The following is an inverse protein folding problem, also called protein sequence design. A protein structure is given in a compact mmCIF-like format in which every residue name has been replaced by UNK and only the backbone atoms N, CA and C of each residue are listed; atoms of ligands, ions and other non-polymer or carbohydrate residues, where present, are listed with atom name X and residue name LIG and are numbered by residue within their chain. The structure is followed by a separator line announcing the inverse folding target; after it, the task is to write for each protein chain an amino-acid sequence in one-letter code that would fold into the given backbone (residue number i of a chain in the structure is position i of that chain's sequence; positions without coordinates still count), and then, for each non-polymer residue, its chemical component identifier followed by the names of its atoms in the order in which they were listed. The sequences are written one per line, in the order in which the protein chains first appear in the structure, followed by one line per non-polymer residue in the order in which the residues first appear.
data_IF_830772064932
#
_entry.id   IF_830772064932
#
_cell.length_a   1.000
_cell.length_b   1.000
_cell.length_c   1.000
_cell.angle_alpha   90.00
_cell.angle_beta   90.00
_cell.angle_gamma   90.00
#
_symmetry.space_group_name_H-M   'P 1'
#
loop_
_entity.id
_entity.type
_entity.pdbx_description
1 polymer ?
#
# COMPACT_ATOMS: atom_id res chain seq x y z
N UNK A 1 21.48 38.30 -29.17
CA UNK A 1 21.86 38.48 -30.78
C UNK A 1 21.22 37.07 -31.63
N UNK A 2 19.94 37.63 -32.19
CA UNK A 2 19.24 36.59 -32.95
C UNK A 2 20.22 36.50 -34.40
N UNK A 3 20.56 35.52 -34.83
CA UNK A 3 20.99 34.72 -35.61
C UNK A 3 19.78 34.34 -36.90
N UNK A 4 19.42 35.25 -37.39
CA UNK A 4 18.26 34.59 -38.15
C UNK A 4 18.85 33.30 -39.36
N UNK A 5 18.33 32.09 -38.86
CA UNK A 5 18.96 31.24 -39.69
C UNK A 5 17.46 31.27 -40.60
N UNK A 6 17.36 31.30 -41.54
CA UNK A 6 15.97 31.36 -42.53
C UNK A 6 16.12 30.13 -43.46
N UNK A 7 15.58 29.15 -43.56
CA UNK A 7 15.37 28.10 -44.70
C UNK A 7 15.62 28.76 -45.75
N UNK A 8 16.43 28.35 -47.09
CA UNK A 8 16.24 28.28 -48.19
C UNK A 8 15.13 28.26 -48.82
N UNK A 9 14.33 29.05 -49.63
CA UNK A 9 13.33 28.35 -50.25
C UNK A 9 13.87 27.14 -51.26
N UNK A 10 13.09 25.98 -51.05
CA UNK A 10 13.27 24.84 -51.57
C UNK A 10 12.32 23.78 -52.24
N UNK A 11 12.33 23.66 -53.49
CA UNK A 11 11.30 23.09 -54.41
C UNK A 11 11.74 21.41 -54.19
N UNK A 12 10.46 20.55 -54.43
CA UNK A 12 10.64 19.05 -54.37
C UNK A 12 9.99 19.26 -55.93
N UNK A 13 10.83 18.59 -57.20
CA UNK A 13 10.39 18.15 -58.51
C UNK A 13 10.22 17.02 -58.58
N UNK A 14 8.59 16.38 -58.83
CA UNK A 14 8.44 14.95 -58.91
C UNK A 14 7.67 15.02 -60.07
N UNK A 15 8.23 13.46 -60.80
CA UNK A 15 7.25 13.49 -62.09
C UNK A 15 7.13 11.80 -62.01
N UNK A 16 6.17 11.62 -62.62
CA UNK A 16 5.44 9.94 -62.21
C UNK A 16 5.94 9.49 -63.27
N UNK A 17 6.01 7.88 -63.07
CA UNK A 17 7.05 7.14 -64.19
C UNK A 17 5.68 6.88 -64.95
N UNK A 18 5.88 6.98 -65.88
CA UNK A 18 4.71 6.25 -67.41
C UNK A 18 5.36 4.66 -67.40
N UNK A 19 4.66 3.74 -67.01
CA UNK A 19 5.10 2.40 -67.48
C UNK A 19 3.86 1.66 -68.75
N UNK A 20 4.85 1.04 -69.77
CA UNK A 20 3.75 0.38 -70.91
C UNK A 20 4.40 -0.34 -71.30
N UNK A 21 4.11 -1.26 -71.88
CA UNK A 21 4.66 -2.66 -72.45
C UNK A 21 4.28 -2.25 -73.86
N UNK A 22 5.47 -2.03 -75.04
CA UNK A 22 5.63 -2.10 -76.43
C UNK A 22 5.19 -3.50 -76.68
N UNK A 23 4.22 -2.94 -77.83
CA UNK A 23 3.56 -3.91 -78.56
C UNK A 23 3.00 -4.97 -77.76
N UNK A 24 2.42 -4.92 -76.42
CA UNK A 24 1.88 -5.53 -75.70
C UNK A 24 1.00 -6.56 -76.59
N UNK A 25 0.29 -6.49 -77.43
CA UNK A 25 -0.65 -7.08 -78.25
C UNK A 25 0.38 -8.88 -78.62
N UNK A 26 1.24 -8.43 -79.75
CA UNK A 26 1.74 -9.31 -80.13
C UNK A 26 2.61 -10.34 -78.64
N UNK A 27 3.08 -9.21 -78.00
CA UNK A 27 3.54 -10.17 -76.55
C UNK A 27 2.46 -11.26 -76.02
N UNK A 28 1.14 -10.89 -76.10
CA UNK A 28 0.37 -11.48 -75.54
C UNK A 28 -0.31 -12.75 -76.56
N UNK A 29 -0.12 -12.22 -77.74
CA UNK A 29 -0.59 -13.73 -78.71
C UNK A 29 0.83 -14.78 -78.93
N UNK A 30 1.82 -14.35 -78.75
CA UNK A 30 3.03 -15.22 -78.59
C UNK A 30 2.95 -16.04 -77.36
N UNK A 31 2.50 -15.70 -75.43
CA UNK A 31 2.05 -16.40 -74.70
C UNK A 31 1.00 -16.73 -74.50
N UNK A 32 0.06 -16.24 -75.42
CA UNK A 32 -0.96 -17.32 -75.63
C UNK A 32 -0.70 -18.90 -76.77
N UNK A 33 0.05 -18.51 -77.91
CA UNK A 33 0.56 -19.44 -78.70
C UNK A 33 1.69 -20.33 -78.02
N UNK A 34 2.44 -20.05 -77.26
CA UNK A 34 3.20 -20.90 -76.17
C UNK A 34 2.49 -21.49 -75.39
N UNK A 35 1.35 -21.24 -74.45
CA UNK A 35 0.28 -22.17 -73.75
C UNK A 35 -0.41 -22.81 -74.24
N UNK A 36 -1.14 -22.43 -75.37
CA UNK A 36 -1.62 -23.54 -76.59
C UNK A 36 -1.65 -24.40 -77.27
N UNK A 37 0.17 -24.22 -77.42
CA UNK A 37 1.01 -25.47 -77.66
C UNK A 37 1.22 -26.93 -76.64
N UNK A 38 1.09 -26.14 -75.62
CA UNK A 38 1.51 -27.19 -74.39
C UNK A 38 0.02 -27.85 -74.13
N UNK A 39 -1.40 -27.29 -74.02
CA UNK A 39 -2.52 -27.17 -73.92
C UNK A 39 -3.16 -28.43 -74.48
N UNK A 40 -3.81 -29.58 -73.38
CA UNK A 40 -3.86 -30.83 -74.13
C UNK A 40 -3.22 -31.60 -73.88
N UNK A 41 -1.98 -31.38 -73.46
CA UNK A 41 -0.83 -32.62 -73.62
C UNK A 41 -1.32 -33.91 -72.98
N UNK A 42 -1.63 -34.88 -72.95
CA UNK A 42 -1.79 -36.12 -72.19
C UNK A 42 -0.53 -36.73 -71.45
N UNK A 43 -0.24 -36.24 -70.31
CA UNK A 43 0.65 -36.82 -69.04
C UNK A 43 0.15 -38.54 -68.64
N UNK A 44 1.68 -39.33 -69.68
CA UNK A 44 1.28 -40.43 -69.31
C UNK A 44 3.08 -41.19 -69.20
N UNK A 45 3.35 -42.45 -68.90
CA UNK A 45 4.52 -42.84 -68.45
C UNK A 45 5.36 -42.66 -69.61
N UNK A 46 4.95 -42.69 -70.92
CA UNK A 46 5.60 -42.30 -72.09
C UNK A 46 5.93 -40.81 -72.47
N UNK A 47 5.08 -40.30 -72.16
CA UNK A 47 5.53 -38.49 -72.10
C UNK A 47 5.69 -37.66 -71.33
N UNK A 48 6.12 -38.28 -69.77
CA UNK A 48 6.18 -38.25 -68.62
C UNK A 48 8.17 -36.94 -68.76
N UNK A 49 8.64 -37.49 -69.55
CA UNK A 49 9.98 -36.68 -69.71
C UNK A 49 9.87 -35.44 -70.45
N UNK A 50 9.29 -35.50 -71.44
CA UNK A 50 8.59 -34.29 -72.20
C UNK A 50 7.66 -33.52 -71.85
N UNK A 51 6.80 -33.47 -71.05
CA UNK A 51 5.80 -32.77 -70.05
C UNK A 51 6.54 -32.18 -68.87
N UNK A 52 7.40 -32.69 -68.28
CA UNK A 52 8.33 -32.22 -67.52
C UNK A 52 9.26 -30.93 -68.23
N UNK A 53 9.39 -31.18 -69.50
CA UNK A 53 10.45 -30.09 -69.58
C UNK A 53 9.31 -28.85 -70.07
N UNK A 54 8.14 -29.42 -71.02
CA UNK A 54 7.15 -28.65 -71.08
C UNK A 54 7.32 -27.47 -70.17
N UNK A 55 6.71 -28.02 -68.81
CA UNK A 55 6.09 -27.17 -67.53
C UNK A 55 7.73 -26.61 -67.01
N UNK A 56 8.79 -26.79 -67.49
CA UNK A 56 10.19 -26.15 -66.90
C UNK A 56 10.24 -24.92 -68.12
N UNK A 57 9.91 -24.66 -69.44
CA UNK A 57 9.67 -24.08 -70.24
C UNK A 57 8.07 -23.09 -69.68
N UNK A 58 7.59 -23.43 -69.79
CA UNK A 58 6.55 -22.46 -69.26
C UNK A 58 6.65 -21.54 -68.16
N UNK A 59 7.23 -22.52 -66.97
CA UNK A 59 7.63 -21.70 -65.59
C UNK A 59 8.39 -20.78 -65.58
N UNK A 60 9.80 -20.97 -66.61
CA UNK A 60 10.57 -20.25 -67.23
C UNK A 60 10.24 -18.99 -67.46
N UNK A 61 9.36 -19.10 -68.43
CA UNK A 61 8.63 -17.67 -69.31
C UNK A 61 7.93 -16.80 -68.43
N UNK A 62 6.94 -17.55 -67.13
CA UNK A 62 6.37 -17.06 -66.51
C UNK A 62 7.33 -16.07 -65.71
N UNK A 63 8.45 -16.67 -64.88
CA UNK A 63 9.30 -16.14 -64.38
C UNK A 63 10.16 -14.83 -64.44
N UNK A 64 10.44 -15.12 -65.73
CA UNK A 64 11.01 -13.93 -67.04
C UNK A 64 10.11 -12.68 -66.58
N UNK A 65 9.18 -12.65 -67.12
CA UNK A 65 7.92 -11.94 -67.19
C UNK A 65 8.05 -11.44 -65.65
N UNK A 66 7.84 -11.84 -64.38
CA UNK A 66 7.68 -11.32 -63.24
C UNK A 66 9.07 -10.34 -62.58
N UNK A 67 10.15 -11.31 -63.28
CA UNK A 67 11.49 -10.73 -63.01
C UNK A 67 11.63 -9.26 -63.51
N UNK A 68 11.30 -9.01 -65.13
CA UNK A 68 10.89 -8.01 -65.66
C UNK A 68 9.84 -6.87 -64.66
N UNK A 69 8.33 -7.45 -64.14
CA UNK A 69 8.15 -6.26 -63.31
C UNK A 69 9.10 -6.25 -62.06
N UNK A 70 9.52 -7.06 -61.53
CA UNK A 70 10.45 -6.62 -60.31
C UNK A 70 11.72 -5.49 -60.10
N UNK A 71 12.32 -5.97 -61.74
CA UNK A 71 13.21 -5.52 -62.17
C UNK A 71 12.52 -3.83 -62.18
N UNK A 72 11.82 -3.18 -62.96
CA UNK A 72 10.80 -2.23 -63.24
C UNK A 72 10.62 -1.74 -61.70
N UNK A 73 10.32 -2.46 -60.92
CA UNK A 73 9.88 -1.57 -59.89
C UNK A 73 10.68 -1.57 -58.91
N UNK A 74 11.99 -2.04 -58.72
CA UNK A 74 12.93 -1.64 -57.90
C UNK A 74 13.96 -0.15 -58.30
N UNK A 75 13.48 -0.17 -60.12
CA UNK A 75 14.66 1.14 -60.68
C UNK A 75 13.30 2.21 -60.29
N UNK A 76 11.95 2.17 -60.02
CA UNK A 76 11.31 4.07 -59.69
C UNK A 76 11.25 3.71 -58.36
N UNK A 77 11.59 2.36 -57.40
CA UNK A 77 11.69 2.64 -55.94
C UNK A 77 12.64 3.15 -55.41
N UNK A 78 14.13 3.66 -56.15
CA UNK A 78 15.23 3.49 -55.73
C UNK A 78 15.36 5.24 -55.54
N UNK A 79 14.89 5.99 -56.44
CA UNK A 79 14.55 7.33 -56.81
C UNK A 79 13.93 8.29 -55.14
N UNK A 80 12.64 7.25 -54.97
CA UNK A 80 12.07 7.78 -53.76
C UNK A 80 12.85 7.00 -52.49
N UNK A 81 13.38 6.41 -52.41
CA UNK A 81 14.41 5.59 -50.79
C UNK A 81 15.15 6.82 -51.22
N UNK A 82 16.08 7.16 -52.43
CA UNK A 82 17.38 7.76 -52.11
C UNK A 82 16.68 9.59 -51.33
N UNK A 83 15.63 9.66 -52.22
CA UNK A 83 15.25 11.12 -51.55
C UNK A 83 14.68 10.97 -50.01
N UNK A 84 14.14 9.76 -49.93
CA UNK A 84 13.28 9.57 -48.17
C UNK A 84 14.82 9.59 -47.33
N UNK A 85 15.65 8.62 -47.92
CA UNK A 85 17.18 9.29 -47.03
C UNK A 85 17.75 10.25 -47.21
N UNK A 86 17.56 10.92 -47.87
CA UNK A 86 18.01 12.15 -48.18
C UNK A 86 17.16 13.21 -46.88
N UNK A 87 15.45 13.16 -46.95
CA UNK A 87 15.16 13.78 -45.69
C UNK A 87 15.13 13.39 -44.49
N UNK A 88 15.44 11.87 -44.28
CA UNK A 88 15.84 11.01 -43.03
C UNK A 88 17.66 12.10 -42.36
N UNK A 89 17.99 12.56 -43.33
CA UNK A 89 19.50 12.79 -42.70
C UNK A 89 19.18 14.42 -42.44
N UNK A 90 18.63 14.86 -43.14
CA UNK A 90 18.38 16.45 -42.56
C UNK A 90 17.25 16.52 -41.49
N UNK A 91 16.54 15.31 -40.91
CA UNK A 91 15.44 14.85 -39.89
C UNK A 91 17.03 14.49 -38.27
N UNK A 92 17.74 13.84 -39.18
CA UNK A 92 18.96 13.29 -37.86
C UNK A 92 19.48 14.19 -37.58
N UNK A 93 20.17 15.35 -38.11
CA UNK A 93 20.89 16.20 -37.93
C UNK A 93 19.76 17.30 -37.19
N UNK A 94 18.67 17.60 -37.61
CA UNK A 94 17.61 18.29 -36.74
C UNK A 94 17.75 17.56 -35.31
N UNK A 95 17.56 16.65 -35.15
CA UNK A 95 17.39 15.61 -33.83
C UNK A 95 18.64 15.83 -32.93
N UNK A 96 20.10 15.71 -33.48
CA UNK A 96 20.99 15.52 -33.01
C UNK A 96 21.37 17.16 -32.19
N UNK A 97 20.71 18.21 -32.59
CA UNK A 97 20.66 19.37 -31.96
C UNK A 97 19.28 19.55 -30.77
N UNK A 98 17.87 19.48 -31.31
CA UNK A 98 17.49 18.84 -30.58
C UNK A 98 16.79 18.32 -29.40
N UNK A 99 17.81 16.95 -29.22
CA UNK A 99 17.66 16.16 -28.39
C UNK A 99 18.71 16.23 -27.16
N UNK A 100 19.78 17.15 -27.19
CA UNK A 100 20.61 18.21 -25.93
C UNK A 100 19.52 18.87 -25.12
N UNK A 101 19.06 19.79 -26.00
CA UNK A 101 18.77 20.85 -25.69
C UNK A 101 17.38 20.48 -25.15
N UNK A 102 16.05 19.40 -25.38
CA UNK A 102 15.15 18.92 -24.62
C UNK A 102 15.98 18.15 -23.45
N UNK A 103 17.26 17.18 -23.26
CA UNK A 103 17.59 17.15 -22.41
C UNK A 103 17.91 17.93 -20.81
N UNK A 104 18.48 18.91 -21.89
CA UNK A 104 19.01 19.92 -20.53
C UNK A 104 17.58 20.77 -20.25
N UNK A 105 16.41 21.22 -20.96
CA UNK A 105 15.39 21.59 -20.48
C UNK A 105 14.95 20.38 -19.35
N UNK A 106 14.69 19.44 -19.93
CA UNK A 106 14.15 18.31 -18.38
C UNK A 106 15.32 18.47 -17.07
N UNK A 107 16.37 18.85 -17.51
CA UNK A 107 17.41 19.02 -16.36
C UNK A 107 17.54 20.16 -15.58
N UNK A 108 17.25 21.16 -16.29
CA UNK A 108 16.67 22.37 -15.62
C UNK A 108 15.58 22.57 -15.06
N UNK A 109 15.11 21.75 -15.39
CA UNK A 109 13.11 21.94 -14.90
C UNK A 109 12.82 20.92 -13.72
N UNK A 110 13.75 19.73 -13.40
CA UNK A 110 14.45 19.25 -12.03
C UNK A 110 14.68 19.91 -11.24
N UNK A 111 15.93 20.69 -11.75
CA UNK A 111 16.76 21.91 -10.79
C UNK A 111 15.73 22.67 -9.99
N UNK A 112 15.17 22.76 -10.82
CA UNK A 112 14.16 24.33 -10.17
C UNK A 112 13.06 23.55 -9.36
N UNK A 113 12.87 22.27 -9.87
CA UNK A 113 11.92 21.48 -8.79
C UNK A 113 12.52 21.22 -7.65
N UNK A 114 13.65 20.69 -7.44
CA UNK A 114 14.63 20.72 -6.35
C UNK A 114 14.44 21.67 -5.38
N UNK A 115 14.92 22.94 -6.23
CA UNK A 115 15.32 23.97 -5.39
C UNK A 115 13.34 24.91 -4.81
N UNK A 116 12.23 24.60 -5.72
CA UNK A 116 11.35 24.39 -5.03
C UNK A 116 11.42 23.72 -3.88
N UNK A 117 11.30 22.80 -3.71
CA UNK A 117 11.16 21.47 -2.71
C UNK A 117 12.26 21.70 -1.69
N UNK A 118 13.18 22.50 -1.52
CA UNK A 118 14.30 23.09 -0.80
C UNK A 118 13.29 24.43 -0.10
N UNK A 119 12.54 25.13 -0.60
CA UNK A 119 11.89 25.93 -0.30
C UNK A 119 10.81 26.06 0.33
N UNK A 120 9.75 24.89 0.14
CA UNK A 120 8.54 24.12 0.60
C UNK A 120 9.42 24.20 2.05
N UNK A 121 10.36 22.71 2.19
CA UNK A 121 10.73 22.30 3.18
C UNK A 121 11.38 23.50 4.52
N UNK A 122 11.31 24.73 4.03
CA UNK A 122 11.71 25.83 4.37
C UNK A 122 11.05 26.27 4.87
N UNK A 123 10.24 26.53 4.11
CA UNK A 123 8.21 27.26 5.04
C UNK A 123 7.78 26.26 6.08
N UNK A 124 7.80 25.31 5.56
CA UNK A 124 7.24 24.10 6.31
C UNK A 124 8.17 24.49 8.25
N UNK A 125 9.37 23.91 7.71
CA UNK A 125 10.28 24.16 9.17
C UNK A 125 9.41 25.44 9.74
N UNK A 126 9.50 26.69 8.90
CA UNK A 126 9.31 28.02 9.69
C UNK A 126 7.87 28.40 10.07
N UNK A 127 7.25 27.29 9.31
CA UNK A 127 5.46 27.98 9.60
C UNK A 127 5.37 26.66 11.12
N UNK A 128 5.62 25.50 11.17
CA UNK A 128 5.46 24.27 11.95
C UNK A 128 5.47 24.30 13.57
N UNK A 129 6.33 25.77 14.14
CA UNK A 129 6.20 25.88 15.67
C UNK A 129 4.77 26.74 15.77
N UNK A 130 4.37 27.71 14.94
CA UNK A 130 3.39 28.27 15.28
C UNK A 130 1.95 26.87 15.52
N UNK A 131 2.29 25.86 14.73
CA UNK A 131 0.83 24.77 14.70
C UNK A 131 1.14 23.85 15.89
N UNK A 132 2.61 23.86 16.39
CA UNK A 132 2.29 23.06 17.01
C UNK A 132 2.78 21.62 16.92
N UNK A 133 3.25 21.48 15.42
CA UNK A 133 3.31 19.99 14.46
C UNK A 133 4.97 19.81 14.20
N UNK A 134 5.51 18.64 14.28
CA UNK A 134 6.82 18.58 13.41
C UNK A 134 6.69 18.72 12.02
N UNK A 135 7.84 19.01 11.71
CA UNK A 135 8.07 19.70 9.84
C UNK A 135 7.91 17.92 9.60
N UNK A 136 8.41 17.17 9.73
CA UNK A 136 8.45 15.86 9.21
C UNK A 136 6.65 15.03 9.11
N UNK A 137 6.15 15.83 10.01
CA UNK A 137 4.53 14.92 9.84
C UNK A 137 3.65 15.84 8.40
N UNK A 138 4.30 17.00 8.12
CA UNK A 138 3.82 17.77 7.37
C UNK A 138 3.91 16.80 5.84
N UNK A 139 2.85 16.62 4.91
CA UNK A 139 3.08 15.74 3.52
C UNK A 139 2.94 16.83 2.77
N UNK A 140 4.36 16.63 1.67
CA UNK A 140 4.29 17.73 0.68
C UNK A 140 3.35 16.95 -1.00
N UNK A 141 2.55 18.34 -0.82
CA UNK A 141 2.10 18.27 -2.32
C UNK A 141 2.92 18.52 -3.57
N UNK A 142 2.62 17.27 -4.55
CA UNK A 142 3.99 17.56 -5.73
C UNK A 142 3.35 18.64 -6.61
N UNK A 143 1.63 19.43 -6.04
CA UNK A 143 1.54 20.49 -6.76
C UNK A 143 2.41 22.00 -6.45
N UNK A 144 2.40 21.84 -5.18
CA UNK A 144 3.57 23.02 -4.53
C UNK A 144 4.96 23.20 -5.55
N UNK A 145 5.54 21.93 -6.00
CA UNK A 145 6.63 21.86 -6.70
C UNK A 145 6.84 22.41 -8.14
N UNK A 146 5.53 22.76 -8.54
CA UNK A 146 4.96 22.96 -10.12
C UNK A 146 5.08 24.59 -10.43
N UNK A 147 5.91 24.69 -11.53
CA UNK A 147 6.32 26.14 -12.29
C UNK A 147 5.15 27.35 -11.71
N UNK A 148 3.70 26.62 -12.26
CA UNK A 148 2.93 28.24 -12.19
C UNK A 148 2.56 28.02 -10.61
N UNK A 149 2.84 27.25 -9.51
CA UNK A 149 2.08 27.34 -8.60
C UNK A 149 2.61 28.93 -7.77
N UNK A 150 2.00 29.34 -7.08
CA UNK A 150 2.52 30.79 -6.75
C UNK A 150 2.53 30.55 -4.61
N UNK A 151 3.46 31.09 -4.33
CA UNK A 151 4.32 31.18 -3.06
C UNK A 151 2.91 31.47 -2.48
N UNK A 152 1.76 32.22 -2.23
CA UNK A 152 0.42 32.25 -1.58
C UNK A 152 0.14 31.07 -1.79
N UNK A 153 -0.50 30.48 -2.49
CA UNK A 153 -1.34 29.05 -3.03
C UNK A 153 -0.31 27.79 -2.07
N UNK A 154 0.96 27.99 -2.19
CA UNK A 154 2.44 27.10 -1.30
C UNK A 154 1.84 27.06 0.08
N UNK A 155 2.05 28.58 0.41
CA UNK A 155 1.81 28.77 1.99
C UNK A 155 0.28 28.78 2.57
N UNK A 156 -1.11 28.49 1.36
CA UNK A 156 -2.08 28.62 2.35
C UNK A 156 -2.48 27.19 2.21
N UNK A 157 -1.52 26.18 1.28
CA UNK A 157 -1.63 24.81 1.18
C UNK A 157 -0.89 24.29 2.33
N UNK A 158 0.17 24.17 3.18
CA UNK A 158 1.12 23.87 4.02
C UNK A 158 0.11 24.35 5.22
N UNK A 159 0.29 25.63 5.06
CA UNK A 159 -1.33 26.21 6.56
C UNK A 159 -2.34 25.55 6.76
N UNK A 160 -3.45 24.98 5.86
CA UNK A 160 -4.24 24.04 5.54
C UNK A 160 -3.80 22.41 5.98
N UNK A 161 -2.63 21.61 5.50
CA UNK A 161 -2.21 20.56 6.28
C UNK A 161 -1.87 21.31 7.54
N UNK A 162 -1.05 21.78 8.15
CA UNK A 162 -0.53 21.99 9.76
C UNK A 162 -2.03 22.04 10.59
N UNK A 163 -2.48 22.86 9.80
CA UNK A 163 -4.41 23.34 10.53
C UNK A 163 -4.59 22.05 10.89
N UNK A 164 -5.34 21.12 9.84
CA UNK A 164 -5.39 19.12 10.11
C UNK A 164 -4.98 18.79 11.07
N UNK A 165 -2.95 18.53 10.81
CA UNK A 165 -2.85 17.77 11.76
C UNK A 165 -2.83 18.73 13.37
N UNK A 166 -2.76 19.91 13.36
CA UNK A 166 -2.80 20.59 14.69
C UNK A 166 -4.12 19.88 15.43
N UNK A 167 -5.54 19.81 14.32
CA UNK A 167 -6.54 19.65 15.35
C UNK A 167 -6.63 18.34 15.46
N UNK A 168 -5.99 17.20 15.21
CA UNK A 168 -5.77 16.13 15.26
C UNK A 168 -4.93 15.62 16.79
N UNK A 169 -3.95 16.71 16.89
CA UNK A 169 -3.24 16.18 18.01
C UNK A 169 -3.96 16.77 19.43
N UNK A 170 -5.49 18.15 18.60
CA UNK A 170 -5.86 18.93 20.11
C UNK A 170 -7.16 17.61 20.42
N UNK A 171 -7.62 17.36 19.38
CA UNK A 171 -8.71 16.23 19.28
C UNK A 171 -8.49 14.68 19.95
N UNK A 172 -7.23 14.29 19.85
CA UNK A 172 -6.13 13.69 20.73
C UNK A 172 -6.12 13.42 22.14
N UNK A 173 -5.67 14.60 22.29
CA UNK A 173 -5.21 15.31 23.46
C UNK A 173 -6.22 15.65 24.53
N UNK A 174 -7.56 16.02 23.68
CA UNK A 174 -9.10 16.28 24.27
C UNK A 174 -9.38 14.61 24.69
N UNK A 175 -9.44 13.91 23.88
CA UNK A 175 -9.48 12.12 24.14
C UNK A 175 -8.80 11.87 25.23
N UNK A 176 -7.65 11.83 25.08
CA UNK A 176 -6.88 11.29 26.54
C UNK A 176 -7.18 11.85 27.56
N UNK A 177 -7.80 13.11 27.53
CA UNK A 177 -7.94 13.59 28.83
C UNK A 177 -9.30 13.20 29.31
N UNK A 178 -10.24 13.81 28.59
CA UNK A 178 -11.39 12.57 28.86
C UNK A 178 -11.91 11.40 29.35
N UNK A 179 -11.02 10.46 28.70
CA UNK A 179 -11.51 9.20 29.00
C UNK A 179 -10.03 8.77 30.24
N UNK A 180 -8.94 9.67 30.28
CA UNK A 180 -8.63 9.83 32.06
C UNK A 180 -9.24 10.14 32.77
N UNK A 181 -9.99 10.78 32.95
CA UNK A 181 -10.76 12.05 34.02
C UNK A 181 -12.16 10.48 33.82
N UNK A 182 -12.39 10.11 32.89
CA UNK A 182 -13.89 9.23 32.87
C UNK A 182 -13.15 7.70 33.61
N UNK A 183 -12.53 7.29 33.39
CA UNK A 183 -11.35 6.10 34.01
C UNK A 183 -11.38 6.39 35.47
N UNK A 184 -10.71 7.29 35.87
CA UNK A 184 -10.71 7.44 37.25
C UNK A 184 -11.59 7.92 38.16
N UNK A 185 -12.75 8.85 37.54
CA UNK A 185 -13.91 8.59 38.58
C UNK A 185 -14.47 7.31 38.96
N UNK A 186 -14.15 6.51 38.18
CA UNK A 186 -14.91 4.62 38.10
C UNK A 186 -13.85 3.87 38.88
N UNK A 187 -12.47 4.39 39.35
CA UNK A 187 -11.27 3.92 39.55
C UNK A 187 -10.46 2.58 38.67
N UNK A 188 -10.85 3.38 37.21
CA UNK A 188 -10.24 2.02 36.05
C UNK A 188 -8.85 2.63 35.89
N UNK A 189 -7.84 1.83 35.17
CA UNK A 189 -6.89 2.47 34.80
C UNK A 189 -6.95 3.24 33.06
N UNK A 190 -7.19 3.74 33.16
CA UNK A 190 -6.94 4.69 31.25
C UNK A 190 -6.02 3.94 30.67
N UNK A 191 -5.08 3.15 31.10
CA UNK A 191 -3.76 3.28 29.95
C UNK A 191 -4.29 2.54 28.70
N UNK A 192 -4.92 1.34 28.94
CA UNK A 192 -5.20 0.36 27.94
C UNK A 192 -6.34 1.21 26.90
N UNK A 193 -7.01 2.31 27.38
CA UNK A 193 -8.27 2.60 26.90
C UNK A 193 -7.47 4.24 25.81
N UNK A 194 -6.53 4.90 26.70
CA UNK A 194 -5.54 5.59 26.01
C UNK A 194 -5.01 4.96 24.77
N UNK A 195 -4.05 4.01 25.10
CA UNK A 195 -3.75 3.10 23.86
C UNK A 195 -4.85 3.04 22.50
N UNK A 196 -5.29 2.01 22.70
CA UNK A 196 -6.96 1.97 21.89
C UNK A 196 -7.40 3.62 21.24
N UNK A 197 -7.39 4.66 21.58
CA UNK A 197 -7.60 5.89 21.32
C UNK A 197 -6.48 6.31 20.18
N UNK A 198 -5.26 6.14 20.68
CA UNK A 198 -4.11 6.25 19.69
C UNK A 198 -4.29 5.36 18.40
N UNK A 199 -4.53 4.56 18.38
CA UNK A 199 -4.94 3.45 17.49
C UNK A 199 -6.60 3.69 16.57
N UNK A 200 -7.20 5.02 16.92
CA UNK A 200 -7.80 5.55 16.35
C UNK A 200 -9.36 5.01 16.58
N UNK A 201 -9.59 4.46 17.60
CA UNK A 201 -10.76 4.43 18.64
C UNK A 201 -11.27 5.58 19.08
N UNK A 202 -12.74 5.68 18.54
CA UNK A 202 -13.86 6.95 18.69
C UNK A 202 -14.37 6.60 20.48
N UNK A 203 -13.66 8.08 20.73
CA UNK A 203 -13.71 8.29 22.32
C UNK A 203 -15.36 8.28 23.02
N UNK A 204 -16.13 8.41 22.00
CA UNK A 204 -18.27 7.80 22.50
C UNK A 204 -17.80 6.52 22.94
N UNK A 205 -17.46 5.99 22.02
CA UNK A 205 -17.25 4.30 22.23
C UNK A 205 -16.16 3.85 23.47
N UNK A 206 -14.99 4.48 23.40
CA UNK A 206 -14.68 3.92 24.39
C UNK A 206 -15.09 4.25 25.96
N UNK A 207 -15.73 5.48 26.10
CA UNK A 207 -16.94 5.77 27.26
C UNK A 207 -17.74 4.58 27.56
N UNK A 208 -18.34 3.93 26.64
CA UNK A 208 -19.22 2.81 26.54
C UNK A 208 -18.80 2.03 27.07
N UNK A 209 -17.66 1.45 26.64
CA UNK A 209 -16.77 0.13 26.74
C UNK A 209 -16.30 0.08 28.55
N UNK A 210 -15.59 1.29 28.79
CA UNK A 210 -15.59 1.75 30.12
C UNK A 210 -16.93 1.57 31.12
N UNK A 211 -18.01 1.67 30.41
CA UNK A 211 -18.82 1.77 31.65
C UNK A 211 -19.50 0.49 31.60
N UNK A 212 -19.59 -0.55 30.62
CA UNK A 212 -19.54 -1.99 30.43
C UNK A 212 -18.61 -2.61 31.19
N UNK A 213 -17.78 -2.51 31.26
CA UNK A 213 -16.38 -2.87 32.35
C UNK A 213 -17.22 -2.43 33.62
N UNK A 214 -17.00 -1.37 33.79
CA UNK A 214 -17.58 -0.91 35.54
C UNK A 214 -19.11 -1.93 35.87
N UNK A 215 -19.71 -1.76 34.98
CA UNK A 215 -21.29 -2.51 35.80
C UNK A 215 -20.62 -4.34 35.91
N UNK A 216 -19.69 -4.91 34.50
CA UNK A 216 -19.16 -5.85 34.50
C UNK A 216 -18.71 -6.39 36.66
N UNK A 217 -17.58 -5.69 36.43
CA UNK A 217 -16.94 -5.59 37.91
C UNK A 217 -17.66 -5.47 39.05
N UNK A 218 -19.08 -4.66 39.02
CA UNK A 218 -19.67 -4.16 40.00
C UNK A 218 -20.69 -5.75 40.27
N UNK A 219 -20.93 -6.45 39.03
CA UNK A 219 -22.12 -7.76 38.94
C UNK A 219 -21.15 -8.32 39.73
N UNK A 220 -19.90 -8.92 39.59
CA UNK A 220 -18.93 -9.80 40.05
C UNK A 220 -18.48 -10.04 41.30
N UNK A 221 -18.38 -8.53 41.64
CA UNK A 221 -18.25 -7.86 42.88
C UNK A 221 -19.60 -8.23 43.81
N UNK A 222 -20.95 -8.00 43.74
CA UNK A 222 -22.27 -8.40 44.35
C UNK A 222 -21.95 -10.48 43.99
N UNK A 223 -21.87 -10.77 43.05
CA UNK A 223 -21.88 -11.87 42.99
C UNK A 223 -21.10 -13.00 44.01
N UNK A 224 -19.29 -12.50 43.83
CA UNK A 224 -18.69 -12.75 45.10
C UNK A 224 -18.71 -12.38 46.66
N UNK A 225 -19.55 -11.09 46.95
CA UNK A 225 -20.01 -10.79 48.13
C UNK A 225 -21.21 -11.77 48.41
N UNK A 226 -22.41 -12.10 47.52
CA UNK A 226 -23.08 -13.02 47.84
C UNK A 226 -22.59 -14.52 47.83
N UNK A 227 -22.07 -15.44 47.63
CA UNK A 227 -21.65 -16.36 47.90
C UNK A 227 -20.26 -16.40 49.11
N UNK A 228 -19.85 -15.52 49.20
CA UNK A 228 -18.98 -14.98 50.23
C UNK A 228 -19.95 -15.37 51.92
N UNK A 229 -21.33 -14.14 51.60
CA UNK A 229 -22.46 -14.18 52.27
C UNK A 229 -23.26 -15.58 52.85
N UNK A 230 -23.52 -16.23 51.89
CA UNK A 230 -23.89 -17.43 51.71
C UNK A 230 -23.21 -18.15 52.80
N UNK A 231 -21.87 -18.79 52.10
CA UNK A 231 -20.94 -19.20 52.81
C UNK A 231 -20.96 -18.99 54.56
N UNK A 232 -21.20 -17.83 54.58
CA UNK A 232 -21.58 -17.45 56.19
C UNK A 232 -22.87 -17.83 56.64
N UNK A 233 -24.05 -17.62 56.24
CA UNK A 233 -24.80 -17.93 56.89
C UNK A 233 -25.12 -19.85 56.92
N UNK A 234 -24.38 -20.35 56.57
CA UNK A 234 -24.16 -21.99 56.71
C UNK A 234 -23.47 -22.37 57.73
N UNK A 235 -22.94 -21.58 58.70
CA UNK A 235 -22.62 -21.85 60.03
C UNK A 235 -23.78 -21.74 61.11
N UNK A 236 -24.19 -22.38 61.52
CA UNK A 236 -24.54 -22.25 62.72
C UNK A 236 -24.14 -22.60 64.13
N UNK A 237 -24.16 -21.68 64.95
CA UNK A 237 -23.89 -21.75 66.51
C UNK A 237 -24.75 -22.83 67.26
N UNK A 238 -24.34 -23.75 67.58
CA UNK A 238 -25.44 -24.52 68.68
C UNK A 238 -24.12 -25.10 70.07
N UNK A 239 -24.73 -24.58 71.44
CA UNK A 239 -23.88 -25.15 72.09
C UNK A 239 -22.22 -25.62 71.62
N UNK A 240 -21.77 -24.04 71.63
CA UNK A 240 -20.04 -23.90 71.66
C UNK A 240 -19.29 -24.51 70.68
N UNK A 241 -20.17 -25.12 69.61
CA UNK A 241 -19.12 -25.63 68.44
C UNK A 241 -19.45 -25.10 66.77
N UNK A 242 -18.76 -24.53 66.30
CA UNK A 242 -19.16 -24.53 64.87
C UNK A 242 -19.38 -25.60 63.59
N UNK A 243 -20.03 -25.89 63.15
CA UNK A 243 -20.65 -27.07 62.42
C UNK A 243 -20.88 -26.71 61.28
N UNK A 244 -20.20 -27.15 59.66
CA UNK A 244 -20.33 -27.03 58.68
C UNK A 244 -21.26 -27.89 57.90
N UNK A 245 -22.47 -27.46 57.80
CA UNK A 245 -24.29 -28.38 57.16
C UNK A 245 -24.07 -28.68 56.20
N UNK A 246 -22.66 -28.91 55.71
CA UNK A 246 -22.75 -29.80 54.21
C UNK A 246 -21.34 -30.96 54.54
N UNK A 247 -20.75 -30.76 55.27
CA UNK A 247 -19.90 -32.09 55.43
C UNK A 247 -19.87 -32.57 56.76
N UNK A 248 -19.89 -32.16 57.74
CA UNK A 248 -19.97 -32.63 58.97
C UNK A 248 -18.71 -32.68 59.60
N UNK A 249 -18.05 -32.08 59.50
CA UNK A 249 -17.04 -32.06 60.73
C UNK A 249 -16.71 -30.73 61.91
N UNK A 250 -15.98 -31.11 62.53
CA UNK A 250 -16.21 -29.74 63.78
C UNK A 250 -15.00 -28.82 64.22
N UNK A 251 -15.08 -27.61 64.10
CA UNK A 251 -14.33 -27.26 63.69
C UNK A 251 -13.16 -26.53 65.13
N UNK A 252 -13.89 -26.86 65.88
CA UNK A 252 -12.70 -26.97 67.47
C UNK A 252 -13.42 -27.53 69.02
N UNK A 253 -13.06 -27.84 69.84
CA UNK A 253 -13.42 -28.41 71.03
C UNK A 253 -13.23 -27.82 72.19
N UNK A 254 -13.48 -27.75 73.25
CA UNK A 254 -13.33 -26.86 74.51
C UNK A 254 -13.53 -27.83 75.89
N UNK A 255 -12.64 -27.50 76.87
CA UNK A 255 -12.86 -29.12 77.75
C UNK A 255 -12.12 -28.03 78.95
N UNK A 256 -13.06 -28.37 80.04
CA UNK A 256 -12.49 -27.14 81.46
C UNK A 256 -11.72 -28.34 82.29
N UNK A 257 -10.91 -28.38 82.85
CA UNK A 257 -9.42 -28.75 83.03
C UNK A 257 -9.69 -27.92 84.55
N UNK A 258 -9.17 -29.19 85.72
CA UNK A 258 -8.82 -28.90 86.91
C UNK A 258 -7.96 -28.79 87.42
N UNK A 259 -6.83 -28.44 87.06
CA UNK A 259 -4.98 -28.34 87.63
C UNK A 259 -4.63 -28.31 88.92
N UNK A 260 -3.42 -28.77 89.70
CA UNK A 260 -2.81 -29.12 91.34
C UNK A 260 -1.70 -29.12 91.34
N UNK A 261 -0.70 -27.31 91.37
CA UNK A 261 0.24 -27.86 91.00
C UNK A 261 0.95 -26.53 91.96
N UNK A 262 2.52 -26.29 91.82
CA UNK A 262 2.80 -25.51 92.25
C UNK A 262 3.41 -24.07 91.29
N UNK A 263 3.53 -23.21 92.10
CA UNK A 263 3.63 -21.93 91.24
C UNK A 263 4.65 -21.99 90.21
N UNK A 264 5.94 -22.45 90.92
CA UNK A 264 6.80 -22.54 89.13
C UNK A 264 5.89 -23.85 87.89
N UNK A 265 5.66 -24.80 88.52
CA UNK A 265 4.81 -25.41 87.44
C UNK A 265 4.16 -25.03 87.00
N UNK A 266 2.92 -23.83 87.40
CA UNK A 266 2.05 -23.12 86.84
C UNK A 266 2.79 -21.97 85.53
N UNK A 267 3.99 -21.84 85.98
CA UNK A 267 4.27 -21.26 85.03
C UNK A 267 4.80 -21.76 83.73
N UNK A 268 5.36 -23.22 83.79
CA UNK A 268 5.75 -23.94 82.88
C UNK A 268 4.50 -24.02 81.80
N UNK A 269 3.17 -24.26 82.58
CA UNK A 269 2.01 -24.88 82.03
C UNK A 269 1.78 -23.93 81.21
N UNK A 270 1.45 -22.64 81.78
CA UNK A 270 1.44 -21.49 80.79
C UNK A 270 2.69 -20.75 79.53
N UNK A 271 3.53 -21.31 79.67
CA UNK A 271 4.63 -20.89 79.30
C UNK A 271 4.02 -22.50 77.59
N UNK A 272 4.07 -23.36 77.70
CA UNK A 272 3.93 -24.35 76.98
C UNK A 272 2.41 -24.00 76.20
N UNK A 273 1.87 -23.93 77.07
CA UNK A 273 0.10 -23.55 76.06
C UNK A 273 0.35 -21.90 75.51
N UNK A 274 0.81 -20.73 75.75
CA UNK A 274 0.88 -19.70 75.13
C UNK A 274 1.73 -20.08 73.84
N UNK A 275 3.24 -21.07 73.83
CA UNK A 275 3.90 -21.09 72.41
C UNK A 275 3.13 -22.81 71.49
N UNK A 276 2.08 -22.88 72.14
CA UNK A 276 1.01 -23.88 71.08
C UNK A 276 0.03 -23.25 71.06
N UNK A 277 -0.28 -21.82 71.09
CA UNK A 277 -1.61 -20.93 70.95
C UNK A 277 -2.72 -21.64 71.37
N UNK A 278 -2.85 -22.35 72.48
CA UNK A 278 -3.38 -22.97 73.45
C UNK A 278 -4.29 -22.12 74.56
N UNK A 279 -5.64 -21.50 74.00
CA UNK A 279 -6.35 -20.47 74.76
C UNK A 279 -7.08 -21.08 75.90
N UNK A 280 -6.40 -20.54 76.96
CA UNK A 280 -6.89 -20.88 78.53
C UNK A 280 -7.39 -19.93 79.07
N UNK A 281 -8.29 -19.78 80.54
CA UNK A 281 -9.28 -18.94 81.45
C UNK A 281 -9.26 -19.71 82.53
N UNK A 282 -8.82 -19.05 83.83
CA UNK A 282 -8.70 -18.92 84.91
C UNK A 282 -9.99 -19.55 85.04
N UNK A 283 -10.78 -20.60 85.63
CA UNK A 283 -12.39 -20.85 86.12
C UNK A 283 -12.47 -20.28 87.18
N UNK A 284 -13.05 -19.26 88.20
CA UNK A 284 -13.21 -19.24 89.54
C UNK A 284 -11.77 -18.73 90.50
N UNK A 285 -12.64 -18.15 91.50
CA UNK A 285 -11.56 -17.07 91.94
C UNK A 285 -10.22 -17.48 92.65
#
# INVERSE_FOLDING_TARGET
MANELSLPEYKIDYQLPVITINNFDQLKTAVEAYANKYQGMAVTASTEKESKSSRAELRKLKQALDDKRKEIKKKYAEPYQRFAAQIKDLEMTLDSSINPIDAGLKELEEQQRQLRLKHVNALIAEMAPNYHVEPGEVEIDPTWLNKTTTKKKVTEGIADVMGYIKKQHDDLKTGISTITKYAQAYQIDPAGWIDQLKQGQDVNYLLQAIDNQVKLNKQKQQTLEAQAAEAQTHQVQQKGKTIDTNTGEVVSHSVSLKITATIPQMKLLRAFMDSNQIRYQRVGV
#
